data_IF_550747252841
#
_entry.id   IF_550747252841
#
_cell.length_a   1.000
_cell.length_b   1.000
_cell.length_c   1.000
_cell.angle_alpha   90.00
_cell.angle_beta   90.00
_cell.angle_gamma   90.00
#
_symmetry.space_group_name_H-M   'P 1'
#
loop_
_entity.id
_entity.type
_entity.pdbx_description
1 polymer ?
#
# COMPACT_ATOMS: atom_id res chain seq x y z
N UNK A 1 29.26 1.97 53.33
CA UNK A 1 28.77 0.92 53.57
C UNK A 1 26.91 1.19 52.64
N UNK A 2 27.08 2.32 52.50
CA UNK A 2 25.58 2.52 51.65
C UNK A 2 25.41 3.08 50.15
N UNK A 3 27.02 3.28 49.51
CA UNK A 3 27.39 3.11 47.99
C UNK A 3 26.63 1.91 47.59
N UNK A 4 26.92 0.77 48.09
CA UNK A 4 27.06 -0.99 47.30
C UNK A 4 25.43 -1.20 47.10
N UNK A 5 24.54 -0.27 47.52
CA UNK A 5 23.28 -0.44 47.56
C UNK A 5 22.83 0.13 45.98
N UNK A 6 23.03 0.98 45.59
CA UNK A 6 23.09 1.70 44.64
C UNK A 6 23.66 1.39 43.41
N UNK A 7 24.62 0.42 43.21
CA UNK A 7 25.42 0.08 41.52
C UNK A 7 24.52 -0.76 41.53
N UNK A 8 23.53 -1.34 42.55
CA UNK A 8 22.97 -3.05 41.96
C UNK A 8 21.52 -2.15 41.17
N UNK A 9 20.97 -1.11 41.27
CA UNK A 9 19.64 -0.28 41.06
C UNK A 9 20.31 -0.18 39.79
N UNK A 10 21.87 0.29 39.40
CA UNK A 10 21.78 0.90 37.66
C UNK A 10 22.06 -0.21 36.83
N UNK A 11 22.17 -1.87 37.51
CA UNK A 11 22.48 -2.68 36.54
C UNK A 11 20.72 -3.30 36.08
N UNK A 12 20.11 -3.11 36.16
CA UNK A 12 18.64 -4.02 35.86
C UNK A 12 18.18 -2.80 34.78
N UNK A 13 18.45 -1.73 35.08
CA UNK A 13 17.37 -0.74 34.26
C UNK A 13 18.18 -0.71 32.95
N UNK A 14 19.31 -1.26 32.35
CA UNK A 14 19.57 -1.09 31.02
C UNK A 14 19.39 -2.07 30.73
N UNK A 15 18.77 -3.65 31.07
CA UNK A 15 18.24 -5.07 30.45
C UNK A 15 17.14 -5.13 30.10
N UNK A 16 16.28 -3.85 31.18
CA UNK A 16 14.44 -3.64 30.76
C UNK A 16 14.50 -2.99 29.68
N UNK A 17 15.50 -1.94 29.84
CA UNK A 17 15.08 -1.13 28.07
C UNK A 17 15.60 -1.56 26.63
N UNK A 18 16.95 -2.39 27.34
CA UNK A 18 17.13 -3.56 25.86
C UNK A 18 15.61 -4.71 25.41
N UNK A 19 15.43 -5.08 26.35
CA UNK A 19 14.06 -5.93 26.14
C UNK A 19 13.20 -5.42 25.24
N UNK A 20 12.73 -3.98 25.55
CA UNK A 20 11.47 -3.22 24.95
C UNK A 20 12.00 -2.90 23.91
N UNK A 21 13.00 -2.70 23.77
CA UNK A 21 13.35 -2.28 22.28
C UNK A 21 13.58 -3.24 21.63
N UNK A 22 14.21 -4.25 21.65
CA UNK A 22 13.66 -5.90 20.74
C UNK A 22 12.25 -6.30 20.52
N UNK A 23 11.56 -6.16 21.46
CA UNK A 23 10.06 -6.40 21.26
C UNK A 23 9.46 -5.23 20.43
N UNK A 24 9.72 -4.18 20.65
CA UNK A 24 9.51 -3.20 19.10
C UNK A 24 9.83 -3.14 17.50
N UNK A 25 10.80 -4.34 17.35
CA UNK A 25 11.73 -4.39 16.34
C UNK A 25 10.73 -5.60 15.14
N UNK A 26 9.92 -6.20 16.30
CA UNK A 26 8.88 -7.62 15.71
C UNK A 26 7.93 -7.33 14.86
N UNK A 27 7.20 -5.86 14.78
CA UNK A 27 6.10 -5.62 14.36
C UNK A 27 5.70 -5.03 12.74
N UNK A 28 6.67 -5.14 12.04
CA UNK A 28 6.59 -4.61 10.86
C UNK A 28 6.22 -5.66 9.66
N UNK A 29 4.99 -6.52 9.79
CA UNK A 29 4.22 -6.98 8.41
C UNK A 29 3.57 -6.17 8.26
N UNK A 30 3.80 -5.31 6.61
CA UNK A 30 2.69 -4.66 6.21
C UNK A 30 2.19 -5.48 5.07
N UNK A 31 0.91 -5.22 5.39
CA UNK A 31 -0.38 -6.09 4.41
C UNK A 31 -0.44 -5.59 3.46
N UNK A 32 -0.48 -6.95 2.17
CA UNK A 32 -0.77 -6.46 0.72
C UNK A 32 -1.91 -5.43 0.84
N UNK A 33 -1.33 -4.14 -0.22
CA UNK A 33 -2.15 -3.30 -0.78
C UNK A 33 -2.29 -2.67 -1.99
N UNK A 34 -3.34 -2.59 -2.30
CA UNK A 34 -3.09 -1.34 -3.51
C UNK A 34 -1.68 -0.19 -3.54
N UNK A 35 -0.64 -0.11 -4.49
CA UNK A 35 0.31 0.97 -4.54
C UNK A 35 0.19 1.46 -5.50
N UNK A 36 0.45 2.94 -5.82
CA UNK A 36 0.38 3.73 -6.65
C UNK A 36 1.51 3.15 -7.39
N UNK A 37 1.57 2.52 -8.79
CA UNK A 37 3.04 1.99 -9.54
C UNK A 37 3.29 3.08 -10.96
N UNK A 38 2.49 4.08 -11.43
CA UNK A 38 2.45 4.76 -12.49
C UNK A 38 1.16 6.22 -11.90
N UNK A 39 1.55 7.07 -12.35
CA UNK A 39 1.06 8.55 -12.49
C UNK A 39 1.30 9.33 -13.47
N UNK A 40 0.54 9.67 -14.39
CA UNK A 40 0.22 10.68 -15.72
C UNK A 40 -0.67 11.76 -15.35
N UNK A 41 -0.49 12.86 -14.84
CA UNK A 41 -0.61 13.88 -14.34
C UNK A 41 -1.55 14.78 -15.57
N UNK A 42 -0.53 14.89 -16.81
CA UNK A 42 -0.63 15.39 -17.95
C UNK A 42 -2.07 14.55 -18.23
N UNK A 43 -2.15 13.59 -18.39
CA UNK A 43 -3.41 13.06 -19.17
C UNK A 43 -4.35 12.38 -17.94
N UNK A 44 -4.20 12.55 -16.94
CA UNK A 44 -5.07 12.49 -15.92
C UNK A 44 -4.86 11.11 -15.21
N UNK A 45 -3.98 9.99 -15.71
CA UNK A 45 -4.01 8.69 -15.07
C UNK A 45 -3.66 8.05 -14.32
N UNK A 46 -3.82 6.85 -13.12
CA UNK A 46 -3.50 7.03 -12.32
C UNK A 46 -2.92 5.27 -12.29
N UNK A 47 -2.17 4.68 -12.22
CA UNK A 47 -2.13 3.40 -11.97
C UNK A 47 -1.75 2.59 -10.87
N UNK A 48 -2.83 1.68 -10.20
CA UNK A 48 -2.53 0.69 -8.88
C UNK A 48 -2.02 -0.23 -9.44
N UNK A 49 -0.87 -1.20 -9.03
CA UNK A 49 -0.83 -2.40 -8.58
C UNK A 49 -0.27 -2.88 -7.01
N UNK A 50 -0.66 -4.09 -7.30
CA UNK A 50 0.08 -5.12 -5.86
C UNK A 50 0.69 -6.06 -6.49
N UNK A 51 1.58 -6.59 -5.65
CA UNK A 51 2.22 -7.96 -6.16
C UNK A 51 1.88 -9.50 -5.06
N UNK A 52 1.63 -10.72 -5.68
CA UNK A 52 1.43 -11.16 -4.89
C UNK A 52 2.15 -12.84 -5.48
N UNK A 53 2.83 -13.31 -4.34
CA UNK A 53 2.97 -14.92 -4.86
C UNK A 53 2.40 -15.61 -5.27
N UNK A 54 3.05 -16.87 -5.77
CA UNK A 54 2.02 -17.98 -6.89
C UNK A 54 1.34 -18.75 -5.35
N UNK A 55 -0.09 -18.84 -5.56
CA UNK A 55 -0.95 -19.50 -4.97
C UNK A 55 -1.65 -18.63 -3.69
N UNK A 56 -1.14 -17.51 -3.51
CA UNK A 56 -1.23 -16.76 -2.13
C UNK A 56 -1.65 -15.15 -2.66
N UNK A 57 -2.87 -15.38 -3.40
CA UNK A 57 -3.75 -14.07 -3.96
C UNK A 57 -4.29 -13.61 -3.07
N UNK A 58 -3.89 -12.47 -2.64
CA UNK A 58 -4.76 -11.41 -1.53
C UNK A 58 -6.29 -11.21 -1.77
N UNK A 59 -7.38 -10.95 -0.89
CA UNK A 59 -7.87 -10.47 -1.72
C UNK A 59 -8.25 -8.70 -1.13
N UNK A 60 -7.96 -8.16 -2.17
CA UNK A 60 -7.94 -6.43 -1.80
C UNK A 60 -9.24 -6.07 -2.48
N UNK A 61 -9.65 -4.81 -1.52
CA UNK A 61 -10.52 -4.05 -1.91
C UNK A 61 -10.48 -2.92 -3.12
N UNK A 62 -11.52 -3.48 -3.78
CA UNK A 62 -12.24 -2.39 -4.85
C UNK A 62 -12.06 -1.07 -4.26
N UNK A 63 -12.86 -0.92 -3.61
CA UNK A 63 -12.83 0.41 -1.90
C UNK A 63 -11.58 1.21 -1.89
N UNK A 64 -11.11 0.19 -1.88
CA UNK A 64 -9.78 0.73 -1.36
C UNK A 64 -8.94 0.91 -2.22
N UNK A 65 -8.96 0.69 -3.79
CA UNK A 65 -7.95 1.18 -4.92
C UNK A 65 -8.41 2.36 -5.25
N UNK A 66 -9.65 2.25 -5.18
CA UNK A 66 -10.67 3.57 -5.85
C UNK A 66 -10.50 4.89 -4.95
N UNK A 67 -10.54 4.67 -3.38
CA UNK A 67 -10.25 5.74 -2.90
C UNK A 67 -8.61 6.12 -2.95
N UNK A 68 -7.56 5.33 -2.98
CA UNK A 68 -6.67 5.63 -3.47
C UNK A 68 -6.25 6.74 -4.79
N UNK A 69 -7.02 5.85 -5.75
CA UNK A 69 -6.87 6.76 -7.30
C UNK A 69 -7.42 8.17 -6.90
N UNK A 70 -8.68 8.17 -6.30
CA UNK A 70 -9.32 9.41 -6.31
C UNK A 70 -8.33 10.54 -5.08
N UNK A 71 -7.89 10.17 -4.17
CA UNK A 71 -7.18 10.85 -3.63
C UNK A 71 -6.15 11.22 -4.64
N UNK A 72 -5.41 10.44 -5.59
CA UNK A 72 -4.13 10.97 -6.30
C UNK A 72 -4.53 12.09 -7.39
N UNK A 73 -5.74 11.92 -7.68
CA UNK A 73 -6.47 12.47 -8.56
C UNK A 73 -7.06 14.01 -8.25
N UNK A 74 -7.38 14.14 -7.10
CA UNK A 74 -7.51 15.25 -6.43
C UNK A 74 -6.46 15.96 -5.79
N UNK A 75 -5.53 15.38 -5.43
CA UNK A 75 -3.75 15.87 -6.06
C UNK A 75 -3.59 17.01 -6.87
N UNK A 76 -4.11 16.47 -8.02
CA UNK A 76 -3.56 17.12 -9.17
C UNK A 76 -5.10 18.19 -9.43
N UNK A 77 -6.00 18.69 -9.04
CA UNK A 77 -7.38 18.97 -9.10
C UNK A 77 -8.22 18.72 -9.82
N UNK A 78 -8.26 17.64 -10.02
CA UNK A 78 -9.57 16.47 -10.17
C UNK A 78 -10.39 16.04 -9.25
N UNK A 79 -11.37 16.47 -9.47
CA UNK A 79 -12.78 16.12 -8.31
C UNK A 79 -12.76 14.52 -8.16
N UNK A 80 -12.57 13.19 -9.20
CA UNK A 80 -13.00 12.24 -8.88
C UNK A 80 -12.28 11.16 -9.67
N UNK A 81 -12.38 9.78 -9.41
CA UNK A 81 -11.20 8.95 -10.88
C UNK A 81 -12.53 8.04 -10.96
N UNK A 82 -12.31 7.51 -12.15
CA UNK A 82 -12.89 5.71 -12.68
C UNK A 82 -12.05 5.08 -13.07
N UNK A 83 -12.42 3.73 -12.93
CA UNK A 83 -11.60 2.75 -13.35
C UNK A 83 -11.60 2.54 -15.06
N UNK A 84 -10.47 2.52 -15.66
CA UNK A 84 -10.67 1.93 -17.00
C UNK A 84 -10.76 0.38 -16.77
N UNK A 85 -11.29 0.31 -18.01
CA UNK A 85 -11.58 -1.18 -18.54
C UNK A 85 -10.59 -2.11 -18.56
N UNK A 86 -10.68 -3.29 -17.57
CA UNK A 86 -9.72 -3.97 -17.62
C UNK A 86 -8.47 -4.17 -16.05
N UNK A 87 -8.33 -5.42 -15.50
CA UNK A 87 -7.43 -5.51 -14.81
C UNK A 87 -6.65 -6.24 -15.47
N UNK A 88 -4.98 -5.63 -15.48
CA UNK A 88 -4.14 -6.37 -16.56
C UNK A 88 -3.05 -7.45 -15.22
N UNK A 89 -3.03 -8.87 -15.29
CA UNK A 89 -2.08 -9.20 -14.34
C UNK A 89 -0.77 -10.28 -15.39
N UNK A 90 0.10 -9.92 -14.69
CA UNK A 90 1.76 -10.18 -15.46
C UNK A 90 2.32 -11.08 -14.37
N UNK A 91 3.20 -11.88 -14.82
CA UNK A 91 4.49 -12.82 -14.25
C UNK A 91 5.58 -11.35 -14.28
N UNK A 92 5.49 -10.91 -12.72
CA UNK A 92 6.76 -10.06 -12.42
C UNK A 92 7.89 -11.22 -12.34
N UNK A 93 8.15 -12.66 -11.88
CA UNK A 93 9.09 -12.93 -11.64
C UNK A 93 8.79 -14.56 -12.25
N UNK A 94 9.79 -14.96 -13.23
CA UNK A 94 9.96 -16.29 -13.79
C UNK A 94 10.63 -17.22 -12.73
N UNK A 95 10.19 -18.62 -12.52
CA UNK A 95 10.71 -19.52 -12.05
C UNK A 95 11.12 -20.88 -12.51
N UNK A 96 12.10 -21.21 -13.72
CA UNK A 96 11.90 -21.91 -15.03
C UNK A 96 10.75 -21.16 -15.79
N UNK A 97 9.78 -22.65 -16.01
CA UNK A 97 8.50 -22.39 -16.72
C UNK A 97 7.05 -21.87 -15.81
N UNK A 98 7.40 -21.48 -14.51
CA UNK A 98 6.60 -21.56 -13.49
C UNK A 98 6.70 -19.66 -13.21
N UNK A 99 5.73 -19.04 -12.82
CA UNK A 99 5.42 -17.96 -12.00
C UNK A 99 5.71 -17.86 -10.82
N UNK A 100 6.47 -16.88 -10.11
CA UNK A 100 6.40 -17.09 -8.93
C UNK A 100 5.98 -15.71 -8.15
N UNK A 101 6.05 -14.84 -8.80
CA UNK A 101 5.63 -13.66 -8.43
C UNK A 101 4.31 -13.26 -9.55
N UNK A 102 3.06 -12.93 -8.98
CA UNK A 102 1.94 -12.03 -9.94
C UNK A 102 2.12 -10.35 -9.79
N UNK A 103 2.36 -9.65 -10.80
CA UNK A 103 1.75 -7.98 -10.62
C UNK A 103 0.28 -8.13 -11.31
N UNK A 104 -0.73 -7.27 -10.12
CA UNK A 104 -2.20 -6.92 -11.26
C UNK A 104 -1.73 -5.56 -11.10
N UNK A 105 -2.34 -5.14 -11.90
CA UNK A 105 -2.35 -3.16 -12.06
C UNK A 105 -3.95 -3.15 -12.90
N UNK A 106 -4.56 -2.15 -12.33
CA UNK A 106 -5.44 -1.42 -12.81
C UNK A 106 -5.13 0.03 -13.17
N UNK A 107 -5.90 0.29 -14.36
CA UNK A 107 -5.73 1.67 -14.44
C UNK A 107 -7.19 2.92 -13.93
N UNK A 108 -6.75 3.52 -13.64
CA UNK A 108 -7.92 4.82 -13.53
C UNK A 108 -7.90 6.17 -14.56
N UNK A 109 -9.21 6.98 -14.45
CA UNK A 109 -9.10 7.63 -15.01
C UNK A 109 -9.48 9.14 -14.33
N UNK A 110 -8.65 10.07 -14.40
CA UNK A 110 -9.24 11.52 -13.23
C UNK A 110 -10.43 12.04 -14.15
N UNK A 111 -11.53 12.40 -13.53
CA UNK A 111 -12.43 12.91 -13.95
C UNK A 111 -12.77 14.51 -12.86
N UNK A 112 -13.49 14.85 -13.68
CA UNK A 112 -13.93 16.19 -13.44
C UNK A 112 -15.63 15.61 -12.22
N UNK A 113 -15.92 15.89 -11.10
CA UNK A 113 -17.10 15.25 -10.78
C UNK A 113 -18.35 16.07 -11.37
N UNK A 114 -18.49 17.46 -11.55
CA UNK A 114 -19.29 17.76 -12.47
C UNK A 114 -20.26 16.77 -13.52
N UNK A 115 -18.84 16.35 -14.43
CA UNK A 115 -19.29 15.50 -15.46
C UNK A 115 -20.03 14.39 -15.26
N UNK A 116 -19.60 13.53 -14.08
CA UNK A 116 -20.26 12.20 -13.68
C UNK A 116 -21.37 11.97 -13.11
N UNK A 117 -21.52 13.52 -12.37
CA UNK A 117 -22.93 13.65 -11.60
C UNK A 117 -24.19 13.89 -13.02
N UNK A 118 -23.43 14.78 -13.90
CA UNK A 118 -24.46 15.17 -14.93
C UNK A 118 -24.83 13.92 -15.99
N UNK A 119 -23.44 13.01 -16.03
CA UNK A 119 -24.17 11.70 -16.34
C UNK A 119 -25.03 10.36 -16.17
N UNK A 120 -25.43 10.56 -14.67
CA UNK A 120 -25.82 9.73 -13.51
C UNK A 120 -27.37 10.33 -13.31
N UNK A 121 -27.06 11.51 -13.58
CA UNK A 121 -28.69 12.03 -13.39
C UNK A 121 -29.63 12.56 -14.10
N UNK A 122 -28.95 11.68 -15.67
CA UNK A 122 -29.75 11.59 -16.87
C UNK A 122 -30.28 10.56 -17.00
#
# INVERSE_FOLDING_TARGET
>A
MQSASVVKFSRTFPILAATALLLSLGGCATAPHWGVSGADREHGVVRLSYEYPEFHQPALSDEQAMKTAVNRCKGWGYDNAEPNDGQLRQCSNMNGSNCNLWTVTREYQCTDDASFAGNLAK
#
